data_IF_888027323712
#
_entry.id   IF_888027323712
#
_cell.length_a   1.000
_cell.length_b   1.000
_cell.length_c   1.000
_cell.angle_alpha   90.00
_cell.angle_beta   90.00
_cell.angle_gamma   90.00
#
_symmetry.space_group_name_H-M   'P 1'
#
loop_
_entity.id
_entity.type
_entity.pdbx_description
1 polymer ?
#
# COMPACT_ATOMS: atom_id res chain seq x y z
N UNK A 1 3.58 8.03 7.35
CA UNK A 1 3.52 6.65 6.39
C UNK A 1 4.15 5.63 7.00
N UNK A 2 5.66 6.10 7.35
CA UNK A 2 6.26 5.35 7.93
C UNK A 2 5.88 4.29 9.37
N UNK A 3 5.61 5.38 10.28
CA UNK A 3 4.55 5.05 11.69
C UNK A 3 3.96 3.87 11.40
N UNK A 4 3.39 3.91 10.70
CA UNK A 4 1.72 3.36 10.43
C UNK A 4 2.16 1.55 9.85
N UNK A 5 3.54 1.88 9.07
CA UNK A 5 3.54 0.77 8.63
C UNK A 5 4.39 -0.21 9.49
N UNK A 6 5.06 0.56 10.41
CA UNK A 6 6.32 -0.22 11.57
C UNK A 6 4.56 -0.82 12.61
N UNK A 7 3.39 -0.17 13.04
CA UNK A 7 2.64 -0.19 13.84
C UNK A 7 2.26 -1.34 13.48
N UNK A 8 1.44 -1.46 12.22
CA UNK A 8 1.00 -2.80 11.58
C UNK A 8 1.97 -3.99 11.58
N UNK A 9 3.07 -3.81 11.05
CA UNK A 9 4.07 -5.20 11.24
C UNK A 9 4.48 -5.42 12.27
N UNK A 10 4.56 -4.38 13.65
CA UNK A 10 4.66 -4.85 15.28
C UNK A 10 3.01 -6.01 15.19
N UNK A 11 2.73 -5.30 15.39
CA UNK A 11 1.01 -6.06 15.24
C UNK A 11 0.94 -7.93 14.59
N UNK A 12 1.21 -7.50 13.32
CA UNK A 12 1.44 -9.05 12.63
C UNK A 12 2.43 -9.76 13.38
N UNK A 13 3.78 -9.29 13.67
CA UNK A 13 4.87 -9.77 14.19
C UNK A 13 4.68 -10.59 15.39
N UNK A 14 3.90 -10.02 16.15
CA UNK A 14 3.68 -10.40 17.55
C UNK A 14 2.59 -11.81 17.40
N UNK A 15 1.76 -11.32 16.21
CA UNK A 15 0.45 -12.24 16.21
C UNK A 15 0.84 -13.82 15.73
N UNK A 16 1.94 -13.71 14.60
CA UNK A 16 2.57 -14.79 13.77
C UNK A 16 3.93 -15.32 14.51
N UNK A 17 4.64 -14.88 15.78
CA UNK A 17 5.31 -14.58 15.89
C UNK A 17 6.00 -16.43 16.71
N UNK A 18 6.99 -17.28 15.75
CA UNK A 18 7.34 -18.69 16.32
C UNK A 18 7.07 -18.89 17.37
N UNK A 19 7.96 -18.28 18.73
CA UNK A 19 7.76 -17.94 19.90
C UNK A 19 6.82 -18.38 20.41
N UNK A 20 5.47 -17.81 20.04
CA UNK A 20 4.34 -17.26 20.86
C UNK A 20 3.62 -18.70 20.24
N UNK A 21 4.08 -19.94 19.61
CA UNK A 21 3.21 -20.43 18.77
C UNK A 21 2.78 -20.36 17.45
N UNK A 22 3.36 -18.93 16.61
CA UNK A 22 2.77 -18.91 15.26
C UNK A 22 3.36 -19.66 14.17
N UNK A 23 3.11 -19.01 13.43
CA UNK A 23 3.66 -19.83 11.80
C UNK A 23 4.52 -19.46 11.63
N UNK A 24 6.44 -19.73 11.55
CA UNK A 24 7.28 -19.23 10.87
C UNK A 24 7.42 -18.79 9.65
N UNK A 25 6.81 -19.68 8.60
CA UNK A 25 6.59 -19.36 7.35
C UNK A 25 5.35 -18.22 6.92
N UNK A 26 4.34 -17.93 7.82
CA UNK A 26 3.40 -16.55 7.77
C UNK A 26 4.63 -15.76 8.60
N UNK A 27 4.94 -15.30 9.69
CA UNK A 27 6.47 -14.39 10.01
C UNK A 27 7.25 -13.97 8.37
N UNK A 28 8.03 -14.89 8.09
CA UNK A 28 8.98 -14.26 7.04
C UNK A 28 7.88 -13.79 6.07
N UNK A 29 6.55 -14.13 5.49
CA UNK A 29 6.38 -13.05 4.64
C UNK A 29 5.79 -12.12 5.12
N UNK A 30 5.45 -11.80 6.35
CA UNK A 30 5.36 -10.50 6.80
C UNK A 30 6.40 -9.40 7.00
N UNK A 31 7.29 -10.51 7.52
CA UNK A 31 8.85 -9.54 7.57
C UNK A 31 8.98 -9.22 5.85
N UNK A 32 9.10 -10.15 4.64
CA UNK A 32 9.42 -9.71 3.38
C UNK A 32 8.33 -8.92 2.86
N UNK A 33 6.99 -8.51 3.35
CA UNK A 33 6.41 -7.54 3.35
C UNK A 33 6.20 -6.65 3.14
N UNK A 34 6.70 -6.38 5.05
CA UNK A 34 7.48 -5.04 5.41
C UNK A 34 8.91 -4.44 4.82
N UNK A 35 9.88 -5.00 4.33
CA UNK A 35 10.84 -5.01 3.73
C UNK A 35 10.26 -4.13 2.13
N UNK A 36 9.71 -4.48 1.60
CA UNK A 36 9.33 -3.93 0.10
C UNK A 36 8.42 -2.64 0.65
N UNK A 37 7.61 -2.89 1.72
CA UNK A 37 7.01 -1.43 1.63
C UNK A 37 7.97 -0.39 2.43
N UNK A 38 8.97 -0.58 3.04
CA UNK A 38 9.82 0.47 3.70
C UNK A 38 10.87 0.94 2.45
N UNK A 39 10.87 -0.07 1.82
CA UNK A 39 11.80 0.63 0.65
C UNK A 39 11.22 1.20 -0.40
N UNK A 40 9.58 0.46 -0.82
CA UNK A 40 9.07 1.79 -1.84
C UNK A 40 8.72 3.09 -0.95
N UNK A 41 8.74 3.09 0.22
CA UNK A 41 8.45 4.34 0.98
C UNK A 41 9.38 5.18 0.62
N UNK A 42 11.09 4.96 0.04
CA UNK A 42 12.00 5.51 0.17
C UNK A 42 11.80 6.52 -1.51
N UNK A 43 11.02 5.76 -2.23
CA UNK A 43 10.89 6.29 -3.67
C UNK A 43 9.79 5.51 -4.23
N UNK A 44 8.52 6.10 -3.44
CA UNK A 44 7.02 6.20 -3.80
C UNK A 44 6.90 6.33 -5.01
N UNK A 45 6.46 4.98 -6.00
CA UNK A 45 6.19 5.21 -7.54
C UNK A 45 4.63 4.42 -7.67
N UNK A 46 3.69 5.76 -7.93
CA UNK A 46 2.60 5.34 -8.01
C UNK A 46 1.96 4.89 -9.03
N UNK A 47 2.06 3.61 -9.25
CA UNK A 47 1.96 2.64 -10.48
C UNK A 47 0.45 3.61 -11.43
N UNK A 48 -0.54 4.01 -10.97
CA UNK A 48 -1.58 4.64 -11.41
C UNK A 48 -1.82 6.86 -10.98
N UNK A 49 -1.27 6.90 -12.12
CA UNK A 49 -1.56 8.48 -12.15
C UNK A 49 -2.67 8.74 -12.59
N UNK A 50 -3.17 7.85 -12.85
CA UNK A 50 -4.80 8.22 -13.94
C UNK A 50 -5.55 8.05 -12.79
N UNK A 51 -6.38 9.15 -12.93
CA UNK A 51 -7.32 9.44 -11.62
C UNK A 51 -8.36 7.97 -11.57
N UNK A 52 -8.81 7.77 -10.52
CA UNK A 52 -9.57 6.64 -10.04
C UNK A 52 -11.09 6.20 -11.02
N UNK A 53 -11.22 4.83 -11.69
CA UNK A 53 -12.45 5.49 -12.29
C UNK A 53 -13.61 5.88 -11.67
N UNK A 54 -14.43 6.62 -11.90
CA UNK A 54 -15.73 7.31 -11.42
C UNK A 54 -15.61 8.31 -10.45
N UNK A 55 -14.21 8.64 -10.31
CA UNK A 55 -13.86 9.37 -9.12
C UNK A 55 -13.17 10.64 -9.56
N UNK A 56 -13.22 11.99 -9.56
CA UNK A 56 -12.81 13.05 -9.66
C UNK A 56 -11.33 13.15 -8.75
N UNK A 57 -10.73 13.66 -9.53
CA UNK A 57 -8.87 13.71 -8.70
C UNK A 57 -8.70 14.90 -8.61
N UNK A 58 -8.50 15.78 -7.49
CA UNK A 58 -7.87 17.02 -7.29
C UNK A 58 -6.26 17.01 -6.82
N UNK A 59 -5.52 17.54 -7.77
CA UNK A 59 -4.37 17.71 -8.33
C UNK A 59 -4.00 18.76 -7.75
N UNK A 60 -3.13 19.10 -6.31
CA UNK A 60 -3.03 20.18 -5.82
C UNK A 60 -1.62 20.46 -6.63
N UNK A 61 -0.74 20.34 -7.10
CA UNK A 61 0.53 20.83 -7.35
C UNK A 61 0.03 21.64 -8.84
N UNK A 62 -1.12 21.61 -9.57
CA UNK A 62 -1.58 22.45 -10.44
C UNK A 62 -2.72 23.34 -10.48
N UNK A 63 -3.15 23.01 -8.98
CA UNK A 63 -4.16 23.69 -8.62
C UNK A 63 -5.83 23.11 -9.76
N UNK A 64 -5.80 21.90 -10.25
CA UNK A 64 -6.75 21.14 -10.88
C UNK A 64 -7.67 20.12 -11.17
N UNK A 65 -8.69 19.95 -10.98
CA UNK A 65 -9.40 19.04 -11.23
C UNK A 65 -8.91 17.95 -12.33
N UNK A 66 -8.81 16.54 -11.96
CA UNK A 66 -8.49 15.73 -13.21
C UNK A 66 -10.04 14.80 -13.48
N UNK A 67 -10.68 15.14 -15.29
CA UNK A 67 -11.72 14.24 -14.89
C UNK A 67 -11.71 12.46 -14.40
N UNK A 68 -12.38 11.60 -14.12
CA UNK A 68 -12.11 10.13 -14.33
C UNK A 68 -12.06 9.59 -15.44
N UNK A 69 -11.31 8.37 -15.56
CA UNK A 69 -11.26 7.92 -16.66
C UNK A 69 -12.52 6.68 -16.48
N UNK A 70 -13.45 7.68 -17.47
CA UNK A 70 -14.88 6.77 -17.47
C UNK A 70 -14.07 5.41 -18.07
N UNK A 71 -15.13 4.12 -17.77
CA UNK A 71 -14.82 2.81 -17.46
C UNK A 71 -14.85 2.50 -19.18
N UNK A 72 -14.31 1.82 -19.84
CA UNK A 72 -14.44 1.41 -21.64
C UNK A 72 -16.16 0.33 -21.24
N UNK A 73 -17.26 0.81 -21.38
CA UNK A 73 -18.20 -0.05 -21.58
C UNK A 73 -18.04 -1.62 -22.75
N UNK A 74 -17.69 -2.41 -22.15
CA UNK A 74 -17.57 -3.88 -22.81
C UNK A 74 -18.84 -3.39 -23.49
N UNK A 75 -19.40 -4.26 -24.96
CA UNK A 75 -20.54 -4.32 -25.31
C UNK A 75 -20.90 -5.53 -25.18
#
# INVERSE_FOLDING_TARGET
>A
MHDQIKQAYRRQAKKHHPDLGGDAQAFLKIQQAYEMLIDWTRNPTFIRKSGFPDKWLYEGAYNRWIQPIMPRRNK
#
